data_IF_007328742405
#
_entry.id   IF_007328742405
#
_cell.length_a   1.000
_cell.length_b   1.000
_cell.length_c   1.000
_cell.angle_alpha   90.00
_cell.angle_beta   90.00
_cell.angle_gamma   90.00
#
_symmetry.space_group_name_H-M   'P 1'
#
loop_
_entity.id
_entity.type
_entity.pdbx_description
1 polymer ?
#
# COMPACT_ATOMS: atom_id res chain seq x y z
N UNK A 1 -23.73 -14.84 32.79
CA UNK A 1 -22.44 -14.31 33.11
C UNK A 1 -21.72 -14.66 31.68
N UNK A 2 -21.26 -13.28 31.44
CA UNK A 2 -20.35 -13.71 29.94
C UNK A 2 -19.05 -14.02 30.49
N UNK A 3 -18.48 -15.06 29.62
CA UNK A 3 -17.67 -16.22 29.91
C UNK A 3 -16.19 -15.14 29.84
N UNK A 4 -14.90 -15.81 30.44
CA UNK A 4 -13.76 -14.91 30.79
C UNK A 4 -13.74 -14.92 28.92
N UNK A 5 -12.69 -14.55 28.42
CA UNK A 5 -11.86 -13.80 26.79
C UNK A 5 -10.84 -15.63 27.13
N UNK A 6 -10.43 -15.74 28.12
CA UNK A 6 -9.35 -16.98 28.28
C UNK A 6 -10.55 -18.25 28.11
N UNK A 7 -11.40 -18.23 28.69
CA UNK A 7 -11.90 -19.16 28.94
C UNK A 7 -12.69 -19.65 27.09
N UNK A 8 -13.16 -18.71 26.45
CA UNK A 8 -13.54 -18.85 25.50
C UNK A 8 -12.47 -18.84 24.05
N UNK A 9 -11.10 -18.64 24.49
CA UNK A 9 -9.95 -18.85 24.00
C UNK A 9 -9.53 -19.99 24.12
N UNK A 10 -9.13 -21.31 25.22
CA UNK A 10 -8.95 -21.98 25.40
C UNK A 10 -10.08 -23.13 25.20
N UNK A 11 -11.26 -23.09 25.07
CA UNK A 11 -12.08 -23.84 24.57
C UNK A 11 -12.15 -24.10 22.54
N UNK A 12 -11.62 -23.14 22.12
CA UNK A 12 -11.07 -23.34 20.79
C UNK A 12 -10.40 -24.01 20.18
N UNK A 13 -10.12 -24.75 18.55
CA UNK A 13 -9.52 -25.13 18.32
C UNK A 13 -7.78 -24.96 17.63
N UNK A 14 -7.07 -25.60 17.69
CA UNK A 14 -5.69 -24.89 17.75
C UNK A 14 -5.57 -24.06 16.43
N UNK A 15 -6.26 -24.41 15.32
CA UNK A 15 -6.33 -23.80 13.72
C UNK A 15 -6.92 -21.99 14.42
N UNK A 16 -8.13 -22.07 15.34
CA UNK A 16 -8.60 -20.88 15.40
C UNK A 16 -8.16 -20.16 16.19
N UNK A 17 -7.27 -20.80 17.14
CA UNK A 17 -6.32 -20.00 17.94
C UNK A 17 -5.35 -18.74 17.39
N UNK A 18 -4.89 -19.25 16.64
CA UNK A 18 -3.51 -18.19 15.33
C UNK A 18 -4.71 -16.92 15.05
N UNK A 19 -5.46 -17.89 14.54
CA UNK A 19 -6.58 -16.26 13.49
C UNK A 19 -6.70 -15.76 14.65
N UNK A 20 -7.31 -15.78 15.91
CA UNK A 20 -7.43 -14.73 17.42
C UNK A 20 -6.01 -13.86 17.66
N UNK A 21 -5.09 -14.61 17.79
CA UNK A 21 -3.70 -14.41 17.86
C UNK A 21 -3.40 -12.95 16.58
N UNK A 22 -3.27 -13.44 15.68
CA UNK A 22 -2.77 -12.54 14.26
C UNK A 22 -4.06 -11.58 14.25
N UNK A 23 -5.28 -11.62 14.55
CA UNK A 23 -6.28 -10.39 14.69
C UNK A 23 -6.11 -9.28 16.22
N UNK A 24 -5.35 -10.01 16.98
CA UNK A 24 -4.84 -9.24 18.35
C UNK A 24 -3.69 -8.63 17.38
N UNK A 25 -3.11 -8.75 17.02
CA UNK A 25 -1.73 -8.55 16.51
C UNK A 25 -2.19 -7.23 15.40
N UNK A 26 -3.28 -7.92 14.59
CA UNK A 26 -3.54 -6.52 13.59
C UNK A 26 -4.50 -5.70 14.55
N UNK A 27 -5.34 -6.02 15.43
CA UNK A 27 -5.65 -4.19 15.98
C UNK A 27 -4.37 -3.75 16.74
N UNK A 28 -3.44 -4.48 17.49
CA UNK A 28 -2.23 -3.61 18.20
C UNK A 28 -1.67 -2.56 16.66
N UNK A 29 -1.54 -3.38 15.76
CA UNK A 29 -0.84 -2.67 14.77
C UNK A 29 -0.98 -1.53 14.17
N UNK A 30 -2.81 -2.11 13.96
CA UNK A 30 -3.90 -1.03 13.40
C UNK A 30 -4.11 0.48 14.52
N UNK A 31 -4.31 0.59 15.67
CA UNK A 31 -4.27 1.21 16.32
C UNK A 31 -3.18 1.97 17.11
N UNK A 32 -1.94 1.04 17.49
CA UNK A 32 -0.83 1.29 18.05
C UNK A 32 -0.21 2.54 16.86
N UNK A 33 0.14 2.19 15.92
CA UNK A 33 0.85 2.88 14.06
C UNK A 33 -0.21 3.98 14.38
N UNK A 34 -1.40 4.39 14.60
CA UNK A 34 -2.00 5.54 14.98
C UNK A 34 -1.80 6.48 15.67
N UNK A 35 -1.35 6.23 16.44
CA UNK A 35 -1.00 7.15 17.62
C UNK A 35 0.48 7.82 16.90
N UNK A 36 1.33 7.51 16.38
CA UNK A 36 2.01 8.70 15.20
C UNK A 36 1.01 9.08 14.39
N UNK A 37 1.72 10.40 14.59
CA UNK A 37 0.73 11.50 13.64
C UNK A 37 0.58 11.05 11.96
N UNK A 38 -0.64 10.96 11.62
CA UNK A 38 -0.54 9.93 9.82
C UNK A 38 0.50 10.58 9.27
N UNK A 39 1.46 9.54 8.84
CA UNK A 39 2.37 10.03 7.54
C UNK A 39 1.44 9.84 6.52
N UNK A 40 0.79 10.76 6.23
CA UNK A 40 0.50 11.45 5.24
C UNK A 40 0.43 10.84 3.92
N UNK A 41 -0.71 9.84 3.55
CA UNK A 41 0.51 9.08 2.21
C UNK A 41 0.88 9.86 1.23
N UNK A 42 2.16 9.93 0.70
CA UNK A 42 2.84 10.93 -0.21
C UNK A 42 1.93 10.81 -1.25
N UNK A 43 0.66 11.71 -1.27
CA UNK A 43 -0.03 12.34 -2.24
C UNK A 43 0.68 11.75 -3.62
N UNK A 44 0.07 10.87 -4.16
CA UNK A 44 0.97 10.81 -5.79
C UNK A 44 0.56 11.97 -6.46
N UNK A 45 1.45 13.22 -6.57
CA UNK A 45 0.74 14.31 -6.97
C UNK A 45 0.31 14.57 -8.17
N UNK A 46 0.56 13.32 -8.87
CA UNK A 46 0.14 12.94 -9.76
C UNK A 46 0.12 11.78 -10.02
N UNK A 47 -1.46 11.33 -10.55
CA UNK A 47 -1.80 9.58 -11.25
C UNK A 47 -1.60 9.33 -12.81
N UNK A 48 -1.72 7.89 -12.79
CA UNK A 48 -2.17 7.89 -14.24
C UNK A 48 -2.98 8.81 -15.37
N UNK A 49 -2.34 8.50 -16.41
CA UNK A 49 -2.70 10.16 -16.96
C UNK A 49 -2.85 11.10 -17.08
N UNK A 50 -2.19 11.71 -15.69
CA UNK A 50 -2.35 13.31 -15.17
C UNK A 50 -1.95 13.96 -16.43
N UNK A 51 -0.98 13.48 -17.23
CA UNK A 51 -0.20 14.65 -18.39
C UNK A 51 -1.08 13.95 -19.79
N UNK A 52 -2.01 12.92 -19.79
CA UNK A 52 -3.10 12.97 -20.95
C UNK A 52 -3.10 14.10 -22.07
N UNK A 53 -3.15 14.28 -23.44
CA UNK A 53 -3.60 15.27 -23.73
C UNK A 53 -2.64 16.44 -23.20
N UNK A 54 -1.56 16.63 -23.08
CA UNK A 54 -0.40 17.83 -22.42
C UNK A 54 0.69 17.60 -22.96
N UNK A 55 1.06 16.96 -23.48
CA UNK A 55 2.10 16.10 -24.54
C UNK A 55 1.63 16.49 -25.82
N UNK A 56 2.62 17.33 -26.31
CA UNK A 56 2.74 17.18 -27.93
C UNK A 56 3.86 16.37 -28.36
N UNK A 57 3.50 15.06 -29.06
CA UNK A 57 4.73 14.63 -29.75
C UNK A 57 4.81 15.38 -31.24
N UNK A 58 6.16 15.93 -31.65
CA UNK A 58 5.80 16.56 -32.60
C UNK A 58 6.22 15.32 -33.52
N UNK A 59 6.34 15.48 -34.95
CA UNK A 59 6.69 14.27 -36.50
C UNK A 59 7.41 14.39 -36.51
N UNK A 60 9.08 14.66 -36.19
CA UNK A 60 10.51 14.14 -35.65
C UNK A 60 10.55 13.04 -35.00
N UNK A 61 9.63 13.25 -33.53
CA UNK A 61 10.01 12.12 -32.96
C UNK A 61 10.84 10.84 -32.87
N UNK A 62 10.40 10.26 -33.84
CA UNK A 62 10.91 8.99 -34.17
C UNK A 62 12.56 9.25 -34.80
N UNK A 63 12.87 10.49 -35.22
CA UNK A 63 14.41 10.47 -35.84
C UNK A 63 15.32 10.28 -34.64
N UNK A 64 16.15 9.68 -34.97
CA UNK A 64 17.66 10.07 -33.98
C UNK A 64 18.07 11.72 -33.06
N UNK A 65 17.90 11.56 -32.07
CA UNK A 65 18.77 12.85 -32.27
C UNK A 65 19.82 12.90 -32.20
N UNK A 66 20.84 13.96 -32.88
CA UNK A 66 21.83 14.12 -33.52
C UNK A 66 22.64 14.07 -32.41
N UNK A 67 22.43 14.27 -31.19
CA UNK A 67 23.30 13.87 -30.42
C UNK A 67 23.67 12.48 -30.06
N UNK A 68 22.83 11.40 -30.61
CA UNK A 68 22.84 10.11 -30.17
C UNK A 68 22.60 9.36 -31.07
N UNK A 69 22.92 9.68 -32.70
CA UNK A 69 22.73 9.08 -33.63
C UNK A 69 23.72 7.89 -34.09
N UNK A 70 25.51 8.35 -33.60
CA UNK A 70 26.24 7.52 -33.44
C UNK A 70 26.05 6.29 -32.96
N UNK A 71 25.37 6.15 -31.14
CA UNK A 71 24.84 4.88 -30.73
C UNK A 71 24.05 4.54 -30.68
N UNK A 72 22.87 4.90 -32.27
CA UNK A 72 21.64 3.61 -32.48
C UNK A 72 22.29 2.40 -34.18
#
# INVERSE_FOLDING_TARGET
MNPSILEKYNALPTGIKKQVEDFIEFLAQKYLKNSQPPVLPTEKKYGYGSLAGKLVVPDDFDEPLEELAEYM
#
